data_IF_748760528060
#
_entry.id   IF_748760528060
#
_cell.length_a   1.000
_cell.length_b   1.000
_cell.length_c   1.000
_cell.angle_alpha   90.00
_cell.angle_beta   90.00
_cell.angle_gamma   90.00
#
_symmetry.space_group_name_H-M   'P 1'
#
loop_
_entity.id
_entity.type
_entity.pdbx_description
1 polymer ?
#
# COMPACT_ATOMS: atom_id res chain seq x y z
N UNK A 1 -26.72 -7.57 10.65
CA UNK A 1 -25.35 -7.84 11.86
C UNK A 1 -24.93 -9.02 10.74
N UNK A 2 -23.77 -9.00 10.47
CA UNK A 2 -22.73 -9.75 9.98
C UNK A 2 -22.63 -11.68 10.68
N UNK A 3 -23.31 -12.34 10.12
CA UNK A 3 -22.40 -13.93 10.68
C UNK A 3 -20.84 -13.91 10.98
N UNK A 4 -20.63 -14.85 11.52
CA UNK A 4 -19.64 -15.30 12.73
C UNK A 4 -18.42 -15.21 11.25
N UNK A 5 -19.23 -16.10 10.39
CA UNK A 5 -18.56 -16.75 8.51
C UNK A 5 -17.73 -15.25 8.06
N UNK A 6 -18.89 -14.39 8.04
CA UNK A 6 -18.58 -13.02 7.20
C UNK A 6 -17.60 -11.91 7.84
N UNK A 7 -17.61 -11.86 9.18
CA UNK A 7 -16.28 -11.34 10.64
C UNK A 7 -15.14 -11.96 10.29
N UNK A 8 -15.17 -13.06 10.38
CA UNK A 8 -13.90 -13.89 10.06
C UNK A 8 -13.39 -13.51 8.90
N UNK A 9 -14.22 -13.66 7.52
CA UNK A 9 -13.69 -13.44 6.34
C UNK A 9 -13.42 -11.51 6.05
N UNK A 10 -14.03 -11.25 6.59
CA UNK A 10 -13.61 -9.27 6.68
C UNK A 10 -12.23 -9.54 7.54
N UNK A 11 -12.09 -10.02 8.35
CA UNK A 11 -10.87 -9.57 9.41
C UNK A 11 -9.62 -10.13 8.59
N UNK A 12 -9.75 -11.84 7.43
CA UNK A 12 -9.00 -12.23 6.66
C UNK A 12 -8.53 -11.38 5.68
N UNK A 13 -9.74 -10.82 4.90
CA UNK A 13 -9.60 -9.27 3.90
C UNK A 13 -8.36 -8.10 4.29
N UNK A 14 -8.91 -7.59 5.45
CA UNK A 14 -8.13 -6.45 6.29
C UNK A 14 -6.92 -7.15 6.86
N UNK A 15 -6.70 -8.24 7.29
CA UNK A 15 -5.21 -8.99 7.27
C UNK A 15 -4.44 -8.85 6.46
N UNK A 16 -4.96 -9.48 5.03
CA UNK A 16 -4.51 -9.13 4.12
C UNK A 16 -4.03 -7.70 3.63
N UNK A 17 -4.54 -6.52 3.66
CA UNK A 17 -4.50 -5.28 3.24
C UNK A 17 -3.07 -4.93 4.32
N UNK A 18 -3.41 -5.15 5.98
CA UNK A 18 -2.30 -4.79 6.82
C UNK A 18 -1.18 -5.88 6.27
N UNK A 19 -1.25 -6.66 5.81
CA UNK A 19 0.42 -7.47 5.48
C UNK A 19 0.86 -6.67 4.23
N UNK A 20 -0.59 -6.59 3.12
CA UNK A 20 0.53 -5.53 1.91
C UNK A 20 1.16 -4.14 2.35
N UNK A 21 0.67 -3.85 3.61
CA UNK A 21 1.32 -2.51 3.97
C UNK A 21 2.62 -2.84 4.77
N UNK A 22 2.57 -3.39 5.30
CA UNK A 22 3.65 -3.81 6.11
C UNK A 22 5.11 -4.86 4.95
N UNK A 23 4.43 -4.74 3.99
CA UNK A 23 5.38 -5.66 2.96
C UNK A 23 6.50 -4.26 2.51
N UNK A 24 5.66 -3.44 2.34
CA UNK A 24 5.86 -1.90 1.04
C UNK A 24 6.88 -0.95 1.89
N UNK A 25 6.22 -0.95 3.48
CA UNK A 25 7.39 -0.47 4.18
C UNK A 25 8.64 -1.09 5.08
N UNK A 26 8.22 -2.80 5.10
CA UNK A 26 9.95 -3.12 4.63
C UNK A 26 10.50 -3.20 3.64
N UNK A 27 10.04 -2.69 2.42
CA UNK A 27 10.56 -2.57 1.17
C UNK A 27 11.60 -1.60 0.99
N UNK A 28 10.67 -0.29 2.06
CA UNK A 28 11.35 1.05 1.93
C UNK A 28 12.39 1.07 3.28
N UNK A 29 12.24 0.07 3.73
CA UNK A 29 13.30 0.25 4.71
C UNK A 29 14.80 -0.90 4.77
N UNK A 30 14.54 -1.58 3.87
CA UNK A 30 15.60 -2.72 2.87
C UNK A 30 16.23 -1.57 2.04
N UNK A 31 15.82 -0.22 2.01
CA UNK A 31 16.13 0.25 0.26
C UNK A 31 17.79 0.52 0.88
N UNK A 32 18.68 0.38 -0.91
CA UNK A 32 20.35 0.66 -0.09
C UNK A 32 20.15 2.67 0.03
N UNK A 33 20.96 3.20 0.18
CA UNK A 33 21.76 4.43 0.07
C UNK A 33 21.42 4.79 -1.18
N UNK A 34 20.76 6.27 -1.43
CA UNK A 34 20.52 6.50 -2.72
C UNK A 34 19.32 6.07 -3.52
N UNK A 35 18.82 5.29 -3.37
CA UNK A 35 17.77 3.87 -3.86
C UNK A 35 16.69 4.94 -4.32
N UNK A 36 15.91 5.41 -3.29
CA UNK A 36 14.98 6.77 -3.57
C UNK A 36 14.89 7.30 -4.81
N UNK A 37 16.05 7.98 -5.63
CA UNK A 37 15.99 8.76 -6.62
C UNK A 37 16.05 7.92 -8.10
N UNK A 38 16.46 6.49 -7.74
CA UNK A 38 16.49 5.21 -8.73
C UNK A 38 15.43 5.48 -9.71
N UNK A 39 15.01 4.93 -11.36
CA UNK A 39 14.14 5.25 -11.98
C UNK A 39 14.59 3.70 -12.72
N UNK A 40 13.16 2.87 -13.24
CA UNK A 40 13.16 1.64 -14.33
C UNK A 40 13.58 2.45 -15.27
N UNK A 41 13.35 3.12 -15.98
CA UNK A 41 14.00 4.04 -17.67
C UNK A 41 13.81 5.53 -16.98
N UNK A 42 14.30 5.81 -17.97
CA UNK A 42 14.91 7.34 -18.50
C UNK A 42 13.83 8.52 -17.93
N UNK A 43 12.37 8.07 -18.34
CA UNK A 43 11.57 8.77 -17.94
C UNK A 43 10.75 8.19 -17.23
N UNK A 44 10.86 7.12 -15.92
CA UNK A 44 9.82 6.80 -15.38
C UNK A 44 10.21 7.17 -13.63
N UNK A 45 9.04 7.43 -12.92
CA UNK A 45 9.00 7.67 -11.77
C UNK A 45 10.07 6.78 -10.82
N UNK A 46 10.86 7.86 -10.06
CA UNK A 46 11.80 7.25 -8.90
C UNK A 46 10.69 7.02 -7.91
N UNK A 47 11.46 5.74 -7.44
CA UNK A 47 10.97 5.08 -6.23
C UNK A 47 10.55 5.98 -4.95
N UNK A 48 10.80 7.06 -4.76
CA UNK A 48 10.20 8.00 -3.57
C UNK A 48 9.03 8.53 -4.50
N UNK A 49 9.13 9.45 -5.88
CA UNK A 49 7.58 9.14 -5.88
C UNK A 49 7.13 8.55 -6.86
N UNK A 50 6.90 6.86 -6.41
CA UNK A 50 5.80 6.01 -6.62
C UNK A 50 5.69 5.52 -5.24
N UNK A 51 6.08 5.44 -4.38
CA UNK A 51 5.68 5.55 -2.98
C UNK A 51 4.91 6.57 -2.51
N UNK A 52 5.15 7.98 -2.78
CA UNK A 52 4.50 9.01 -2.36
C UNK A 52 2.84 9.39 -3.31
N UNK A 53 3.41 8.43 -4.35
CA UNK A 53 1.81 8.05 -5.93
C UNK A 53 1.11 7.04 -4.72
N UNK A 54 1.64 5.89 -4.36
CA UNK A 54 0.77 5.09 -3.35
C UNK A 54 -0.08 5.76 -2.31
N UNK A 55 0.54 6.78 -1.44
CA UNK A 55 0.26 6.97 -0.61
C UNK A 55 -0.49 8.24 -0.83
N UNK A 56 -0.43 8.66 -2.25
CA UNK A 56 -2.56 9.90 -2.47
C UNK A 56 -3.02 8.77 -3.02
N UNK A 57 -2.81 8.13 -3.48
CA UNK A 57 -4.04 7.30 -4.76
C UNK A 57 -4.95 6.56 -3.41
N UNK A 58 -4.46 6.05 -2.38
CA UNK A 58 -4.73 5.64 -1.11
C UNK A 58 -6.25 6.55 -0.35
N UNK A 59 -5.76 7.51 -0.51
CA UNK A 59 -6.18 8.90 0.25
C UNK A 59 -7.21 9.30 -0.75
N UNK A 60 -7.03 9.81 -2.27
CA UNK A 60 -7.88 10.58 -3.08
C UNK A 60 -9.18 9.43 -3.18
N UNK A 61 -8.43 8.63 -3.54
CA UNK A 61 -10.17 7.54 -3.65
C UNK A 61 -11.15 7.41 -2.55
N UNK A 62 -10.25 6.84 -1.33
CA UNK A 62 -11.10 7.37 -0.05
C UNK A 62 -11.61 9.00 -0.03
N UNK A 63 -11.30 9.41 -0.46
CA UNK A 63 -11.87 10.95 -0.39
C UNK A 63 -13.01 11.50 -1.14
N UNK A 64 -13.06 10.81 -2.62
CA UNK A 64 -14.24 10.61 -3.62
C UNK A 64 -14.99 9.73 -3.15
N UNK A 65 -14.78 8.68 -2.92
CA UNK A 65 -15.65 7.46 -2.24
C UNK A 65 -16.59 8.09 -1.17
N UNK A 66 -15.80 8.10 -0.14
CA UNK A 66 -16.52 8.09 0.88
C UNK A 66 -15.95 9.29 1.70
N UNK A 67 -16.35 10.92 1.17
CA UNK A 67 -15.19 11.99 2.03
C UNK A 67 -15.44 12.04 3.83
N UNK A 68 -16.78 11.71 4.12
CA UNK A 68 -16.97 11.58 5.45
C UNK A 68 -16.23 11.04 6.35
N UNK A 69 -15.53 9.42 5.99
CA UNK A 69 -14.51 8.79 6.32
C UNK A 69 -12.93 9.24 5.63
N UNK A 70 -12.88 10.14 4.56
CA UNK A 70 -11.00 10.86 4.53
C UNK A 70 -10.44 11.07 5.44
N UNK A 71 -9.22 11.52 5.44
CA UNK A 71 -8.25 12.07 5.85
C UNK A 71 -7.72 12.87 5.09
N UNK A 72 -6.81 14.00 5.34
CA UNK A 72 -6.44 14.83 4.42
C UNK A 72 -5.25 14.54 3.27
N UNK A 73 -5.82 14.26 2.20
CA UNK A 73 -5.18 13.97 1.05
C UNK A 73 -4.24 15.17 0.41
N UNK A 74 -2.24 14.45 0.51
CA UNK A 74 -1.77 15.46 0.29
C UNK A 74 -2.05 16.35 -0.83
N UNK A 75 -1.31 17.95 -0.76
CA UNK A 75 -2.08 18.45 -2.29
C UNK A 75 -0.95 18.10 -3.27
N UNK A 76 -0.26 17.18 -3.33
CA UNK A 76 0.71 17.10 -4.57
C UNK A 76 0.71 15.47 -4.47
N UNK A 77 0.47 14.66 -5.86
CA UNK A 77 1.09 13.80 -6.23
C UNK A 77 2.41 13.58 -6.51
N UNK A 78 2.89 12.26 -6.60
CA UNK A 78 4.74 12.23 -6.99
C UNK A 78 5.50 13.32 -6.23
N UNK A 79 5.53 13.20 -5.31
CA UNK A 79 6.86 13.63 -4.67
C UNK A 79 7.68 13.46 -4.26
N UNK A 80 8.88 13.75 -4.56
CA UNK A 80 10.25 13.22 -4.00
C UNK A 80 11.03 13.45 -2.60
N UNK A 81 9.83 12.63 -1.99
CA UNK A 81 10.40 12.68 -0.36
C UNK A 81 11.03 11.32 -0.46
N UNK A 82 12.58 11.73 0.47
CA UNK A 82 13.48 10.94 0.59
C UNK A 82 13.35 10.37 1.91
N UNK A 83 13.16 11.06 3.04
CA UNK A 83 12.56 11.05 4.71
C UNK A 83 12.45 9.82 4.44
N UNK A 84 13.29 8.42 4.96
CA UNK A 84 12.66 6.98 4.73
C UNK A 84 11.29 6.66 5.92
N UNK A 85 11.58 7.59 7.31
CA UNK A 85 10.83 7.56 8.36
C UNK A 85 9.69 7.98 8.48
N UNK A 86 9.34 9.21 7.47
CA UNK A 86 8.20 10.07 6.74
C UNK A 86 7.68 9.34 6.06
N UNK A 87 8.00 8.73 5.01
CA UNK A 87 7.60 7.90 4.04
C UNK A 87 6.88 6.81 4.44
N UNK A 88 7.60 5.95 5.64
CA UNK A 88 7.02 4.98 6.17
C UNK A 88 5.67 5.19 6.97
N UNK A 89 5.77 6.19 8.08
CA UNK A 89 4.69 7.08 8.70
C UNK A 89 3.73 7.77 7.48
N UNK A 90 3.76 7.85 6.38
CA UNK A 90 2.70 8.68 5.94
C UNK A 90 1.83 7.37 5.07
N UNK A 91 2.83 6.11 4.87
CA UNK A 91 2.43 5.06 4.45
C UNK A 91 1.92 4.18 5.66
N UNK A 92 1.73 4.12 6.38
CA UNK A 92 1.29 3.45 7.80
C UNK A 92 -0.38 4.39 8.02
N UNK A 93 -0.01 5.60 8.16
CA UNK A 93 -1.08 6.80 8.35
C UNK A 93 -2.41 6.07 6.82
N UNK A 94 -2.04 6.26 5.70
CA UNK A 94 -2.95 5.77 4.79
C UNK A 94 -3.49 4.52 4.63
N UNK A 95 -2.58 3.82 5.56
CA UNK A 95 -3.57 1.85 5.23
C UNK A 95 -4.20 2.16 6.48
N UNK A 96 -3.98 2.76 7.50
CA UNK A 96 -4.90 3.29 8.77
C UNK A 96 -6.64 3.38 8.08
N UNK A 97 -6.24 4.51 7.48
CA UNK A 97 -7.50 4.87 6.74
C UNK A 97 -8.13 4.27 5.98
N UNK A 98 -7.50 3.72 4.83
CA UNK A 98 -8.28 2.70 4.48
C UNK A 98 -8.72 1.86 5.05
N UNK A 99 -7.95 1.19 5.79
CA UNK A 99 -8.46 -0.04 6.51
C UNK A 99 -9.94 0.30 7.34
N UNK A 100 -9.75 1.48 7.70
CA UNK A 100 -10.53 1.84 9.26
C UNK A 100 -12.31 2.16 8.14
N UNK A 101 -11.70 2.87 7.49
CA UNK A 101 -12.96 3.01 6.16
C UNK A 101 -13.95 1.96 5.35
N UNK A 102 -12.98 0.93 4.98
CA UNK A 102 -13.62 -0.47 5.08
C UNK A 102 -14.35 -1.01 5.58
N UNK A 103 -13.54 -1.13 6.94
CA UNK A 103 -14.33 -1.82 8.03
C UNK A 103 -15.59 -1.01 8.70
N UNK A 104 -15.23 0.53 8.36
CA UNK A 104 -16.32 0.97 9.21
C UNK A 104 -17.99 0.59 7.93
N UNK A 105 -17.58 1.09 6.28
CA UNK A 105 -18.78 0.95 5.28
C UNK A 105 -19.37 -0.88 5.47
N UNK A 106 -18.15 -1.81 5.60
CA UNK A 106 -19.26 -3.45 5.75
C UNK A 106 -19.79 -3.17 6.82
N UNK A 107 -19.12 -2.64 8.15
CA UNK A 107 -20.12 -2.99 9.06
C UNK A 107 -21.28 -2.37 9.17
N UNK A 108 -21.63 -1.23 8.53
CA UNK A 108 -22.49 -0.34 8.59
C UNK A 108 -23.51 -0.79 7.18
N UNK A 109 -22.85 -1.75 6.50
CA UNK A 109 -23.79 -2.38 5.31
C UNK A 109 -23.66 -0.74 4.19
N UNK A 110 -23.17 0.00 4.10
CA UNK A 110 -22.74 1.36 3.16
C UNK A 110 -22.06 0.80 2.35
N UNK A 111 -22.74 1.13 0.64
CA UNK A 111 -21.62 0.92 -0.33
C UNK A 111 -21.26 2.37 -0.82
N UNK A 112 -20.41 2.07 -1.52
CA UNK A 112 -19.78 3.56 -2.79
C UNK A 112 -20.09 2.80 -4.21
N UNK A 113 -19.75 4.60 -5.14
CA UNK A 113 -20.96 4.44 -6.17
C UNK A 113 -19.99 5.32 -6.52
N UNK A 114 -18.92 5.79 -6.65
CA UNK A 114 -17.63 6.66 -7.60
C UNK A 114 -16.56 5.72 -7.92
N UNK A 115 -15.71 5.30 -7.54
CA UNK A 115 -14.92 4.41 -7.83
C UNK A 115 -15.24 3.16 -8.50
N UNK A 116 -15.75 2.06 -7.16
CA UNK A 116 -16.36 1.22 -6.35
C UNK A 116 -17.38 1.11 -6.13
N UNK A 117 -18.86 -0.09 -6.94
CA UNK A 117 -19.89 -0.41 -5.85
C UNK A 117 -19.65 -1.13 -4.25
N UNK A 118 -18.58 -1.69 -3.96
CA UNK A 118 -18.38 -2.72 -2.82
C UNK A 118 -17.12 -2.15 -2.34
N UNK A 119 -16.90 -1.78 -1.17
CA UNK A 119 -15.71 -1.43 -0.59
C UNK A 119 -14.72 -2.28 -0.73
N UNK A 120 -15.16 -3.82 -0.30
CA UNK A 120 -14.21 -4.79 -0.72
C UNK A 120 -13.24 -4.57 -2.08
N UNK A 121 -14.25 -4.62 -3.18
CA UNK A 121 -13.34 -4.11 -4.75
C UNK A 121 -12.43 -3.28 -4.51
N UNK A 122 -12.72 -1.62 -4.00
CA UNK A 122 -11.62 -0.42 -3.53
C UNK A 122 -10.44 -1.38 -2.83
N UNK A 123 -10.61 -2.12 -1.71
CA UNK A 123 -9.44 -2.46 -0.78
C UNK A 123 -8.72 -3.75 -2.21
N UNK A 124 -9.33 -4.56 -3.16
CA UNK A 124 -8.76 -5.38 -3.74
C UNK A 124 -8.08 -4.48 -4.66
N UNK A 125 -8.51 -3.33 -5.54
CA UNK A 125 -7.77 -2.60 -5.91
C UNK A 125 -6.38 -1.69 -5.62
N UNK A 126 -6.86 -1.71 -4.61
CA UNK A 126 -5.39 -0.91 -3.41
C UNK A 126 -4.24 -2.18 -3.41
N UNK A 127 -4.60 -3.42 -3.26
CA UNK A 127 -3.84 -4.52 -3.04
C UNK A 127 -2.69 -4.81 -4.50
N UNK A 128 -3.76 -4.35 -5.42
CA UNK A 128 -3.49 -4.99 -6.75
C UNK A 128 -2.63 -3.75 -7.49
N UNK A 129 -2.97 -2.39 -7.17
CA UNK A 129 -2.08 -1.58 -7.66
C UNK A 129 -0.81 -1.50 -7.18
N UNK A 130 -0.73 -1.56 -5.57
CA UNK A 130 0.78 -1.54 -4.93
C UNK A 130 1.71 -2.49 -5.71
N UNK A 131 0.98 -4.00 -6.05
CA UNK A 131 1.70 -4.77 -5.99
C UNK A 131 2.00 -4.79 -7.30
N UNK A 132 1.51 -3.95 -8.17
CA UNK A 132 2.03 -3.28 -9.67
C UNK A 132 3.45 -2.70 -9.41
N UNK A 133 3.27 -1.49 -8.38
CA UNK A 133 4.27 -0.46 -8.48
C UNK A 133 5.05 -1.30 -6.89
N UNK A 134 5.26 -1.99 -6.77
CA UNK A 134 6.41 -2.65 -5.82
C UNK A 134 7.23 -3.94 -7.29
N UNK A 135 6.67 -3.71 -8.05
CA UNK A 135 6.97 -4.54 -9.59
C UNK A 135 7.92 -3.54 -10.02
N UNK A 136 7.56 -2.39 -10.10
CA UNK A 136 8.11 -1.37 -10.96
C UNK A 136 9.28 -0.72 -9.93
N UNK A 137 8.83 -0.71 -8.44
CA UNK A 137 10.08 -0.85 -7.47
C UNK A 137 11.60 -1.66 -7.95
N UNK A 138 11.47 -2.79 -7.56
CA UNK A 138 12.17 -4.03 -8.06
C UNK A 138 12.98 -3.46 -9.22
N UNK A 139 12.51 -2.92 -10.26
CA UNK A 139 12.91 -2.76 -11.92
C UNK A 139 13.61 -1.74 -11.38
N UNK A 140 13.54 -0.37 -10.82
CA UNK A 140 13.91 0.43 -10.58
C UNK A 140 15.19 0.66 -9.81
N UNK A 141 15.74 -0.09 -8.94
CA UNK A 141 16.53 -0.95 -8.13
C UNK A 141 17.33 -1.87 -8.56
N UNK A 142 17.43 -2.37 -9.80
CA UNK A 142 18.02 -3.14 -10.93
C UNK A 142 18.74 -2.21 -11.82
N UNK A 143 17.90 -1.49 -12.26
CA UNK A 143 18.36 -0.47 -13.30
C UNK A 143 19.12 0.35 -12.40
N UNK A 144 19.11 0.45 -11.48
CA UNK A 144 20.18 1.67 -10.42
C UNK A 144 21.52 0.70 -9.80
N UNK A 145 21.34 -0.65 -10.27
CA UNK A 145 22.37 -1.62 -9.98
C UNK A 145 22.60 -2.00 -8.57
N UNK A 146 21.11 -1.52 -7.70
CA UNK A 146 20.98 -2.14 -6.82
C UNK A 146 20.46 -2.81 -6.79
N UNK A 147 20.02 -4.45 -7.11
CA UNK A 147 19.17 -5.11 -6.85
C UNK A 147 19.34 -5.92 -5.50
N UNK A 148 17.64 -6.28 -4.90
CA UNK A 148 17.79 -6.46 -3.77
C UNK A 148 18.34 -8.49 -3.78
N UNK A 149 18.45 -8.98 -2.83
CA UNK A 149 18.75 -10.03 -2.78
C UNK A 149 17.42 -10.73 -2.24
N UNK A 150 17.02 -11.54 -2.79
CA UNK A 150 15.29 -12.17 -2.75
C UNK A 150 15.61 -13.26 -1.87
N UNK A 151 16.97 -13.59 -1.14
CA UNK A 151 16.80 -13.98 0.35
C UNK A 151 16.72 -13.39 1.39
N UNK A 152 17.12 -12.47 1.23
CA UNK A 152 16.80 -10.72 2.05
C UNK A 152 16.19 -10.39 2.27
N UNK A 153 15.38 -10.16 1.15
CA UNK A 153 13.98 -9.52 1.00
C UNK A 153 12.56 -10.18 1.19
N UNK A 154 12.76 -11.73 0.74
CA UNK A 154 12.01 -12.80 0.97
C UNK A 154 11.13 -12.86 2.37
N UNK A 155 12.16 -13.21 3.54
CA UNK A 155 11.58 -12.74 4.21
C UNK A 155 10.38 -12.10 5.03
N UNK A 156 10.77 -10.90 4.40
CA UNK A 156 10.61 -9.28 5.25
C UNK A 156 9.30 -8.77 4.21
N UNK A 157 9.28 -9.49 3.02
CA UNK A 157 8.07 -9.27 2.25
C UNK A 157 7.06 -10.70 1.73
N UNK A 158 7.39 -11.39 0.89
CA UNK A 158 6.58 -12.78 0.32
C UNK A 158 6.63 -13.53 1.89
N UNK A 159 7.49 -14.01 2.98
CA UNK A 159 7.05 -14.84 4.35
C UNK A 159 5.80 -13.85 5.09
N UNK A 160 5.86 -12.72 5.17
CA UNK A 160 5.34 -11.91 5.32
C UNK A 160 3.49 -12.16 4.93
N UNK A 161 3.63 -11.93 3.83
CA UNK A 161 1.73 -12.52 2.78
C UNK A 161 1.58 -13.88 3.33
N UNK A 162 2.62 -15.21 3.10
CA UNK A 162 2.06 -16.17 3.14
C UNK A 162 2.23 -16.44 4.82
N UNK A 163 2.76 -16.01 5.51
CA UNK A 163 2.57 -16.10 7.05
C UNK A 163 3.79 -16.81 7.54
N UNK A 164 4.66 -17.06 7.14
CA UNK A 164 5.81 -18.67 7.42
C UNK A 164 6.57 -18.28 8.33
N UNK A 165 6.37 -16.80 9.52
CA UNK A 165 6.63 -16.25 10.44
C UNK A 165 6.32 -17.32 11.50
N UNK A 166 5.40 -18.55 11.59
CA UNK A 166 4.57 -19.07 12.64
C UNK A 166 4.91 -20.60 12.60
N UNK A 167 6.43 -21.09 12.82
CA UNK A 167 6.83 -22.43 12.54
C UNK A 167 7.52 -22.57 13.78
#
# INVERSE_FOLDING_TARGET
>A
MPSKDDATLLNLLLDSWDRNNCILVNLLRALPSGALTHRALPNSPTVSELLTHMHFVRLIFLSEDVPDLAIEVPRREWVNELDVNRLAEELDRSAAAVRNAVRTLIASGRQTNVHYDHPLLFLQHMIWHEGYHHGQIKLALKAGGQALDDEVIGPITWDVWMEKHTS
#
